data_IF_338292575088
#
_entry.id   IF_338292575088
#
_cell.length_a   1.000
_cell.length_b   1.000
_cell.length_c   1.000
_cell.angle_alpha   90.00
_cell.angle_beta   90.00
_cell.angle_gamma   90.00
#
_symmetry.space_group_name_H-M   'P 1'
#
loop_
_entity.id
_entity.type
_entity.pdbx_description
1 polymer ?
#
# COMPACT_ATOMS: atom_id res chain seq x y z
N UNK A 1 4.75 10.35 -5.23
CA UNK A 1 5.50 9.71 -5.46
C UNK A 1 5.68 9.34 -7.01
N UNK A 2 7.48 8.70 -7.41
CA UNK A 2 7.47 8.18 -8.51
C UNK A 2 7.09 6.44 -8.62
N UNK A 3 6.76 5.69 -8.99
CA UNK A 3 6.29 4.21 -8.74
C UNK A 3 7.16 3.26 -8.66
N UNK A 4 8.87 3.90 -8.71
CA UNK A 4 9.77 3.41 -8.35
C UNK A 4 10.21 3.53 -6.51
N UNK A 5 9.58 4.17 -5.73
CA UNK A 5 9.74 5.14 -4.45
C UNK A 5 8.42 3.99 -3.92
N UNK A 6 7.29 3.34 -4.75
CA UNK A 6 6.66 2.90 -3.64
C UNK A 6 6.86 1.68 -3.91
N UNK A 7 7.50 1.10 -5.14
CA UNK A 7 8.10 -0.54 -5.36
C UNK A 7 9.01 -0.10 -3.82
N UNK A 8 9.86 0.64 -3.80
CA UNK A 8 11.30 0.68 -2.45
C UNK A 8 10.01 0.43 -1.49
N UNK A 9 9.50 1.14 -1.35
CA UNK A 9 8.35 0.94 0.24
C UNK A 9 8.04 -0.26 0.23
N UNK A 10 7.22 -0.65 -0.96
CA UNK A 10 6.92 -2.21 -0.85
C UNK A 10 7.64 -3.35 -0.40
N UNK A 11 9.36 -2.97 -0.84
CA UNK A 11 10.26 -4.09 -0.50
C UNK A 11 10.62 -4.25 0.65
N UNK A 12 10.33 -2.74 1.28
CA UNK A 12 10.98 -2.26 3.21
C UNK A 12 10.16 -3.53 3.75
N UNK A 13 8.39 -2.70 3.57
CA UNK A 13 7.46 -3.51 4.06
C UNK A 13 7.51 -4.71 4.34
N UNK A 14 7.75 -5.30 3.21
CA UNK A 14 7.79 -7.08 2.75
C UNK A 14 8.85 -7.76 3.18
N UNK A 15 10.32 -7.04 3.37
CA UNK A 15 11.19 -7.80 3.94
C UNK A 15 10.80 -7.60 5.71
N UNK A 16 10.81 -6.55 5.96
CA UNK A 16 10.51 -6.12 7.47
C UNK A 16 9.37 -7.13 8.05
N UNK A 17 8.19 -7.09 7.14
CA UNK A 17 7.19 -8.59 7.71
C UNK A 17 7.73 -9.90 7.47
N UNK A 18 8.73 -10.09 6.88
CA UNK A 18 9.27 -11.31 6.98
C UNK A 18 10.46 -11.72 8.24
N UNK A 19 11.16 -10.65 8.09
CA UNK A 19 11.70 -10.45 9.86
C UNK A 19 11.22 -10.62 11.15
N UNK A 20 10.06 -9.95 10.83
CA UNK A 20 9.04 -9.77 11.71
C UNK A 20 8.15 -10.86 12.56
N UNK A 21 7.75 -11.74 11.23
CA UNK A 21 7.41 -13.42 11.15
C UNK A 21 7.97 -13.82 11.63
N UNK A 22 9.43 -14.06 11.35
CA UNK A 22 10.27 -15.05 11.50
C UNK A 22 11.03 -15.02 13.63
N UNK A 23 10.89 -13.73 13.54
CA UNK A 23 11.21 -13.60 15.13
C UNK A 23 10.02 -13.99 16.02
N UNK A 24 8.96 -13.62 15.55
CA UNK A 24 7.61 -13.77 16.11
C UNK A 24 7.31 -15.50 16.06
N UNK A 25 7.63 -16.13 15.06
CA UNK A 25 7.57 -17.75 15.47
C UNK A 25 8.67 -17.99 16.04
N UNK A 26 9.80 -17.37 16.21
CA UNK A 26 11.49 -17.93 17.28
C UNK A 26 10.76 -17.62 18.92
N UNK A 27 10.19 -16.70 18.78
CA UNK A 27 9.50 -16.26 20.20
C UNK A 27 8.50 -17.23 20.36
N UNK A 28 7.72 -17.55 20.00
CA UNK A 28 7.01 -18.45 20.42
C UNK A 28 7.24 -20.11 20.66
N UNK A 29 8.15 -20.46 20.00
CA UNK A 29 8.75 -21.67 19.98
C UNK A 29 9.76 -21.41 21.13
N UNK A 30 10.19 -20.44 21.79
CA UNK A 30 11.34 -19.96 22.58
C UNK A 30 12.74 -20.56 21.61
N UNK A 31 13.36 -20.56 20.89
CA UNK A 31 14.20 -20.51 20.20
C UNK A 31 15.04 -19.64 19.26
N UNK A 32 16.15 -19.54 19.05
CA UNK A 32 16.77 -18.42 18.35
C UNK A 32 16.32 -18.33 17.10
N UNK A 33 16.01 -17.16 16.44
CA UNK A 33 15.91 -17.17 14.71
C UNK A 33 16.40 -17.45 13.93
N UNK A 34 17.92 -18.14 13.95
CA UNK A 34 18.15 -19.11 13.26
C UNK A 34 18.12 -20.31 13.58
N UNK A 35 17.49 -20.65 13.70
CA UNK A 35 17.05 -22.37 14.87
C UNK A 35 16.11 -22.27 13.98
N UNK A 36 15.15 -20.96 13.26
CA UNK A 36 14.22 -21.51 12.57
C UNK A 36 13.80 -22.46 11.47
N UNK A 37 12.96 -23.21 11.09
CA UNK A 37 13.17 -24.29 9.78
C UNK A 37 12.82 -23.12 8.78
N UNK A 38 13.67 -23.07 7.73
CA UNK A 38 13.62 -21.92 6.65
C UNK A 38 12.38 -22.28 5.56
N UNK A 39 11.66 -23.53 5.45
CA UNK A 39 10.41 -23.66 4.91
C UNK A 39 9.15 -22.75 5.79
N UNK A 40 9.38 -22.43 6.71
CA UNK A 40 8.39 -21.46 7.53
C UNK A 40 8.02 -19.74 7.43
N UNK A 41 9.53 -19.58 6.47
CA UNK A 41 9.97 -18.23 6.25
C UNK A 41 9.62 -18.38 4.11
N UNK A 42 9.93 -19.39 3.70
CA UNK A 42 9.89 -19.45 1.94
C UNK A 42 9.08 -18.64 1.64
N UNK A 43 7.12 -19.31 1.59
CA UNK A 43 5.97 -18.69 1.70
C UNK A 43 6.09 -16.84 1.54
N UNK A 44 6.70 -16.36 2.76
CA UNK A 44 6.55 -14.70 2.65
C UNK A 44 7.78 -14.08 2.40
N UNK A 45 9.14 -15.05 1.41
CA UNK A 45 9.59 -14.60 0.29
C UNK A 45 9.15 -14.44 -0.79
N UNK A 46 8.49 -15.70 -1.18
CA UNK A 46 8.69 -16.17 -2.88
C UNK A 46 7.01 -15.62 -2.79
N UNK A 47 6.28 -15.43 -2.12
CA UNK A 47 4.53 -14.68 -2.58
C UNK A 47 4.12 -13.71 -1.81
N UNK A 48 4.82 -13.48 -0.85
CA UNK A 48 4.27 -12.03 -0.16
C UNK A 48 5.20 -11.05 -0.42
N UNK A 49 6.45 -10.95 -0.57
CA UNK A 49 7.39 -10.20 -0.94
C UNK A 49 6.86 -9.78 -2.66
N UNK A 50 6.91 -10.69 -3.32
CA UNK A 50 6.60 -9.86 -5.08
C UNK A 50 4.97 -9.57 -5.07
N UNK A 51 3.74 -10.02 -4.24
CA UNK A 51 2.51 -8.94 -3.72
C UNK A 51 2.79 -7.66 -3.04
N UNK A 52 3.48 -7.70 -1.95
CA UNK A 52 3.63 -6.23 -1.14
C UNK A 52 4.27 -5.38 -2.48
N UNK A 53 4.83 -5.73 -3.29
CA UNK A 53 5.78 -5.04 -4.46
C UNK A 53 4.85 -4.98 -5.36
N UNK A 54 4.08 -5.52 -5.71
CA UNK A 54 2.55 -5.32 -7.06
C UNK A 54 1.81 -4.53 -5.92
N UNK A 55 1.26 -4.52 -4.87
CA UNK A 55 0.05 -3.64 -4.30
C UNK A 55 0.52 -2.59 -4.00
N UNK A 56 1.95 -1.93 -3.66
CA UNK A 56 2.66 -1.18 -3.48
C UNK A 56 2.26 -0.05 -4.33
N UNK A 57 2.29 -0.72 -6.07
CA UNK A 57 2.09 0.49 -7.32
C UNK A 57 0.54 0.28 -7.78
N UNK A 58 0.19 -1.06 -7.46
CA UNK A 58 -1.25 -0.83 -7.53
C UNK A 58 -2.16 -0.15 -7.26
N UNK A 59 -2.34 0.67 -5.99
CA UNK A 59 -3.03 1.58 -5.75
C UNK A 59 -3.04 2.53 -6.78
N UNK A 60 -2.07 2.90 -7.34
CA UNK A 60 -1.87 3.96 -8.86
C UNK A 60 -2.60 3.47 -9.94
N UNK A 61 -3.50 2.28 -10.39
CA UNK A 61 -4.24 1.73 -10.86
C UNK A 61 -5.20 2.83 -11.10
N UNK A 62 -5.44 3.80 -10.40
CA UNK A 62 -6.99 4.93 -10.94
C UNK A 62 -5.96 6.09 -12.23
N UNK A 63 -4.95 5.92 -12.06
CA UNK A 63 -4.06 6.83 -13.29
C UNK A 63 -4.70 6.61 -14.82
N UNK A 64 -4.49 7.46 -15.47
CA UNK A 64 -4.58 7.43 -17.08
C UNK A 64 -4.18 5.72 -17.49
N UNK A 65 -4.57 5.64 -18.43
CA UNK A 65 -4.24 4.01 -19.06
C UNK A 65 -3.06 3.95 -19.85
N UNK A 66 -2.47 4.55 -20.12
CA UNK A 66 -0.74 5.39 -20.60
C UNK A 66 0.01 5.94 -19.34
N UNK A 67 -0.34 5.58 -18.10
CA UNK A 67 0.40 5.74 -17.01
C UNK A 67 0.40 4.68 -15.80
N UNK A 68 -0.39 3.69 -16.19
CA UNK A 68 -0.63 2.39 -15.49
C UNK A 68 0.75 1.58 -15.42
N UNK A 69 1.26 1.66 -14.00
CA UNK A 69 2.44 0.39 -13.46
C UNK A 69 2.26 -0.36 -13.77
N UNK A 70 1.39 -1.60 -14.66
CA UNK A 70 1.86 -2.44 -14.79
C UNK A 70 0.42 -2.71 -15.99
N UNK A 71 0.72 -3.66 -17.19
CA UNK A 71 -0.08 -3.89 -18.25
C UNK A 71 -0.43 -5.12 -18.08
N UNK A 72 0.03 -6.25 -16.59
CA UNK A 72 -0.48 -7.18 -17.10
C UNK A 72 -2.37 -7.51 -16.93
N UNK A 73 -2.90 -8.65 -17.17
CA UNK A 73 -4.39 -8.80 -17.61
C UNK A 73 -5.09 -8.36 -16.04
N UNK A 74 -4.75 -8.84 -14.90
CA UNK A 74 -5.31 -8.97 -13.77
C UNK A 74 -5.07 -7.21 -13.48
N UNK A 75 -4.00 -6.30 -13.43
CA UNK A 75 -3.91 -5.04 -13.31
C UNK A 75 -4.42 -4.09 -14.36
N UNK A 76 -4.47 -4.50 -15.68
CA UNK A 76 -5.79 -4.25 -16.79
C UNK A 76 -7.17 -4.09 -16.38
N UNK A 77 -7.12 -5.49 -15.60
CA UNK A 77 -8.70 -5.78 -15.28
C UNK A 77 -9.35 -4.85 -14.05
N UNK A 78 -8.32 -4.75 -13.13
CA UNK A 78 -8.90 -3.56 -12.01
C UNK A 78 -8.96 -1.91 -12.47
N UNK A 79 -8.21 -1.78 -13.43
CA UNK A 79 -7.98 -0.90 -14.33
C UNK A 79 -9.72 -0.17 -14.50
N UNK A 80 -9.73 -0.87 -15.66
CA UNK A 80 -11.28 -0.83 -16.29
C UNK A 80 -12.43 -1.04 -14.87
N UNK A 81 -12.26 -1.70 -14.35
CA UNK A 81 -13.09 -2.08 -13.03
C UNK A 81 -13.20 -0.41 -12.36
N UNK A 82 -12.28 0.35 -12.21
CA UNK A 82 -12.39 1.06 -11.19
C UNK A 82 -12.59 2.66 -11.91
N UNK A 83 -12.09 2.39 -13.44
CA UNK A 83 -12.96 3.27 -14.42
C UNK A 83 -14.21 3.18 -14.92
N UNK A 84 -14.85 1.89 -15.07
CA UNK A 84 -16.57 1.77 -15.22
C UNK A 84 -17.05 2.20 -13.92
N UNK A 85 -16.96 2.60 -13.11
CA UNK A 85 -17.81 3.33 -11.75
C UNK A 85 -17.67 4.53 -12.25
N UNK A 86 -17.17 5.51 -13.21
CA UNK A 86 -17.60 6.91 -13.65
C UNK A 86 -18.09 6.44 -14.60
N UNK A 87 -18.14 5.55 -15.73
CA UNK A 87 -19.27 5.32 -16.63
C UNK A 87 -20.34 5.05 -15.82
N UNK A 88 -20.65 4.07 -15.00
CA UNK A 88 -21.90 3.36 -14.30
C UNK A 88 -22.66 5.08 -13.75
N UNK A 89 -21.86 5.91 -13.23
CA UNK A 89 -22.51 7.18 -12.69
C UNK A 89 -23.30 7.62 -13.45
N UNK A 90 -23.07 7.70 -14.89
CA UNK A 90 -23.81 8.79 -15.91
C UNK A 90 -25.27 7.86 -15.51
N UNK A 91 -25.95 6.62 -15.50
CA UNK A 91 -26.76 6.04 -15.82
C UNK A 91 -27.72 6.94 -13.82
N UNK A 92 -27.24 7.58 -13.32
CA UNK A 92 -28.28 8.04 -11.88
C UNK A 92 -27.95 9.61 -11.99
N UNK A 93 -29.17 10.21 -11.60
CA UNK A 93 -29.52 11.21 -10.95
C UNK A 93 -28.70 12.47 -10.71
N UNK A 94 -28.08 13.33 -11.19
CA UNK A 94 -26.39 14.27 -10.85
C UNK A 94 -26.87 14.72 -9.17
N UNK A 95 -28.31 14.67 -8.43
CA UNK A 95 -28.19 14.81 -7.08
C UNK A 95 -28.19 13.83 -5.95
N UNK A 96 -28.01 12.63 -6.88
CA UNK A 96 -28.52 11.35 -5.91
C UNK A 96 -27.34 11.16 -5.42
N UNK A 97 -27.58 10.68 -3.88
CA UNK A 97 -26.28 10.51 -3.49
C UNK A 97 -25.75 8.90 -4.02
N UNK A 98 -25.93 8.16 -4.57
CA UNK A 98 -24.77 6.98 -5.50
C UNK A 98 -24.69 7.76 -6.66
N UNK A 99 -24.71 8.58 -7.38
CA UNK A 99 -24.14 9.55 -8.08
C UNK A 99 -23.25 9.98 -7.80
N UNK A 100 -23.10 10.69 -6.51
CA UNK A 100 -22.20 11.65 -5.76
C UNK A 100 -21.28 10.56 -5.23
N UNK A 101 -21.27 9.48 -4.64
CA UNK A 101 -20.55 8.29 -4.03
C UNK A 101 -19.91 8.20 -5.33
N UNK A 102 -20.20 7.45 -6.55
CA UNK A 102 -19.55 7.07 -7.51
C UNK A 102 -18.79 8.05 -8.37
N UNK A 103 -19.01 8.97 -8.05
CA UNK A 103 -18.97 11.10 -8.26
C UNK A 103 -17.20 11.05 -7.90
N UNK A 104 -16.66 10.80 -7.22
CA UNK A 104 -15.63 10.53 -5.96
C UNK A 104 -14.84 9.71 -6.78
N UNK A 105 -15.42 9.21 -7.86
CA UNK A 105 -14.12 8.34 -8.17
C UNK A 105 -14.01 8.51 -10.13
N UNK A 106 -14.44 9.76 -10.26
CA UNK A 106 -13.31 10.44 -11.51
C UNK A 106 -11.99 9.99 -11.57
N UNK A 107 -11.91 9.21 -12.35
CA UNK A 107 -10.24 8.42 -12.25
C UNK A 107 -9.73 9.09 -12.55
N UNK A 108 -9.50 10.18 -11.51
CA UNK A 108 -8.14 11.00 -11.76
C UNK A 108 -7.09 10.31 -10.15
N UNK A 109 -6.08 10.74 -10.55
CA UNK A 109 -4.80 10.29 -9.64
C UNK A 109 -5.37 10.71 -8.01
N UNK A 110 -5.35 9.31 -7.54
CA UNK A 110 -5.44 9.75 -6.10
C UNK A 110 -6.92 9.66 -5.63
N UNK A 111 -8.17 8.89 -6.68
CA UNK A 111 -9.00 8.43 -6.17
C UNK A 111 -9.35 7.60 -4.55
N UNK A 112 -9.91 8.32 -3.89
CA UNK A 112 -10.87 7.68 -2.75
C UNK A 112 -10.68 6.36 -2.83
N UNK A 113 -11.01 5.89 -4.04
CA UNK A 113 -11.02 3.90 -3.69
C UNK A 113 -9.96 3.25 -3.47
N UNK A 114 -8.93 3.82 -3.64
CA UNK A 114 -7.45 3.60 -3.91
C UNK A 114 -6.83 4.16 -2.80
N UNK A 115 -7.17 5.59 -2.55
CA UNK A 115 -6.28 6.32 -1.34
C UNK A 115 -6.99 7.13 -0.08
N UNK A 116 -7.59 5.88 0.32
CA UNK A 116 -8.21 6.26 1.66
C UNK A 116 -8.29 5.51 2.51
N UNK A 117 -8.78 5.69 3.80
CA UNK A 117 -8.58 5.43 5.08
C UNK A 117 -9.49 3.74 5.08
N UNK A 118 -10.40 3.85 4.61
CA UNK A 118 -11.47 2.48 4.41
C UNK A 118 -10.57 1.01 3.23
N UNK A 119 -10.15 1.91 1.84
CA UNK A 119 -9.49 0.98 1.86
C UNK A 119 -8.67 0.32 2.47
N UNK A 120 -7.92 0.61 3.06
CA UNK A 120 -6.45 0.49 3.58
C UNK A 120 -7.41 -0.45 4.90
N UNK A 121 -8.73 0.15 5.59
CA UNK A 121 -8.71 -1.12 6.49
C UNK A 121 -9.59 -2.37 5.45
N UNK A 122 -10.27 -2.09 4.41
CA UNK A 122 -10.82 -3.30 3.32
C UNK A 122 -9.70 -4.51 3.23
N UNK A 123 -8.22 -4.14 2.79
CA UNK A 123 -7.11 -4.40 2.49
C UNK A 123 -6.54 -5.29 4.25
N UNK A 124 -6.40 -4.50 5.49
CA UNK A 124 -5.91 -5.66 6.23
C UNK A 124 -7.59 -6.59 7.13
N UNK A 125 -8.86 -6.34 6.52
CA UNK A 125 -9.72 -7.19 6.90
C UNK A 125 -9.10 -8.41 5.78
N UNK A 126 -8.77 -8.32 4.76
CA UNK A 126 -8.38 -9.51 3.96
C UNK A 126 -7.31 -10.57 4.91
N UNK A 127 -6.44 -10.32 5.36
CA UNK A 127 -5.62 -10.64 6.18
C UNK A 127 -6.32 -11.03 7.77
N UNK A 128 -6.87 -10.87 7.97
CA UNK A 128 -7.78 -10.77 9.09
C UNK A 128 -8.69 -12.63 8.63
N UNK A 129 -9.64 -12.29 7.37
CA UNK A 129 -9.91 -13.25 6.72
C UNK A 129 -9.24 -14.47 6.34
N UNK A 130 -8.45 -14.46 6.20
CA UNK A 130 -6.93 -15.50 5.77
C UNK A 130 -6.77 -16.19 7.21
N UNK A 131 -6.38 -15.49 7.88
CA UNK A 131 -5.85 -16.63 9.40
C UNK A 131 -7.01 -16.65 9.98
N UNK A 132 -8.03 -16.48 10.03
CA UNK A 132 -9.32 -16.66 10.65
C UNK A 132 -9.87 -17.98 9.72
N UNK A 133 -9.86 -18.37 8.85
CA UNK A 133 -9.81 -19.59 8.21
C UNK A 133 -11.09 -19.49 7.56
N UNK A 134 -11.51 -18.05 7.17
CA UNK A 134 -13.01 -17.48 5.88
C UNK A 134 -12.55 -18.08 4.94
N UNK A 135 -11.16 -17.79 3.86
CA UNK A 135 -10.77 -18.35 3.12
C UNK A 135 -10.94 -19.69 2.75
N UNK A 136 -10.44 -20.49 3.57
CA UNK A 136 -10.77 -22.25 3.66
C UNK A 136 -11.73 -22.36 3.59
N UNK A 137 -13.02 -21.89 4.37
CA UNK A 137 -14.22 -22.25 4.54
C UNK A 137 -14.85 -22.13 3.20
N UNK A 138 -14.54 -20.94 2.87
CA UNK A 138 -15.37 -20.79 0.93
C UNK A 138 -14.78 -21.08 -0.11
N UNK A 139 -13.29 -21.34 -0.06
CA UNK A 139 -12.66 -21.77 -1.03
C UNK A 139 -11.56 -22.72 -1.07
N UNK A 140 -11.61 -23.25 -0.20
CA UNK A 140 -10.88 -25.19 0.12
C UNK A 140 -9.74 -24.73 0.59
N UNK A 141 -9.13 -25.91 1.35
CA UNK A 141 -7.71 -25.70 1.99
C UNK A 141 -6.57 -25.19 1.27
N UNK A 142 -6.19 -25.80 -0.04
CA UNK A 142 -5.18 -24.96 -0.79
C UNK A 142 -5.75 -23.30 -1.00
N UNK A 143 -6.58 -22.74 -1.33
CA UNK A 143 -6.93 -21.33 -1.62
C UNK A 143 -6.58 -20.70 -0.19
N UNK A 144 -6.96 -21.20 0.65
CA UNK A 144 -7.10 -20.79 2.40
C UNK A 144 -5.56 -20.38 2.63
N UNK A 145 -4.74 -21.51 2.49
CA UNK A 145 -3.83 -21.28 2.30
C UNK A 145 -2.64 -20.63 1.90
N UNK A 146 -2.78 -20.57 0.50
CA UNK A 146 -2.20 -19.73 0.02
C UNK A 146 -3.02 -17.97 0.06
N UNK A 147 -3.81 -17.43 0.48
CA UNK A 147 -4.50 -16.64 1.15
C UNK A 147 -3.71 -15.63 2.08
N UNK A 148 -2.90 -17.07 3.41
CA UNK A 148 -2.15 -16.43 4.32
C UNK A 148 -1.07 -15.74 3.84
N UNK A 149 -0.58 -15.92 2.54
CA UNK A 149 0.54 -15.36 2.19
C UNK A 149 0.64 -14.25 1.31
N UNK A 150 -1.07 -14.45 0.73
CA UNK A 150 -0.96 -13.33 -0.37
C UNK A 150 -1.17 -12.04 0.32
N UNK A 151 -2.33 -12.53 1.24
CA UNK A 151 -2.84 -11.11 1.70
C UNK A 151 -2.15 -10.55 2.53
N UNK A 152 -1.23 -10.75 3.62
CA UNK A 152 -0.17 -9.56 4.02
C UNK A 152 0.34 -8.84 3.22
N UNK A 153 1.01 -9.67 1.87
CA UNK A 153 1.76 -8.91 0.71
C UNK A 153 1.10 -7.69 0.38
N UNK A 154 -0.28 -8.24 0.54
CA UNK A 154 -1.06 -6.59 -0.39
C UNK A 154 -1.78 -5.81 0.49
N UNK A 155 -1.76 -6.10 1.78
CA UNK A 155 -1.88 -4.91 3.45
C UNK A 155 -0.56 -4.14 3.29
N UNK A 156 0.84 -4.94 3.17
CA UNK A 156 1.79 -4.21 3.30
C UNK A 156 2.22 -3.40 2.20
N UNK A 157 2.36 -4.04 0.94
CA UNK A 157 2.19 -3.20 -0.16
C UNK A 157 1.34 -1.78 -0.25
N UNK A 158 0.01 -2.21 0.37
CA UNK A 158 -1.10 -0.97 0.21
C UNK A 158 -0.31 -0.30 1.30
N UNK A 159 -0.37 -0.36 2.20
CA UNK A 159 0.17 0.24 3.61
C UNK A 159 1.19 1.20 2.99
N UNK A 160 2.36 0.65 2.66
CA UNK A 160 3.60 1.60 2.50
C UNK A 160 3.33 2.42 1.24
N UNK A 161 2.39 1.94 -0.13
CA UNK A 161 2.01 3.37 -0.55
C UNK A 161 1.50 4.45 0.02
N UNK A 162 0.31 3.80 0.77
CA UNK A 162 -0.19 4.98 1.45
C UNK A 162 0.57 6.21 2.52
N UNK A 163 1.66 5.11 2.85
CA UNK A 163 2.39 5.99 4.04
C UNK A 163 3.53 6.84 3.37
N UNK A 164 3.74 6.46 1.93
CA UNK A 164 4.74 7.43 0.89
C UNK A 164 3.61 8.59 0.35
N UNK A 165 2.69 8.25 0.40
CA UNK A 165 2.23 9.37 -0.26
C UNK A 165 1.39 10.34 0.94
N UNK A 166 1.01 9.97 1.87
CA UNK A 166 0.58 10.86 2.99
C UNK A 166 1.41 12.03 3.29
N UNK A 167 2.97 11.21 2.59
CA UNK A 167 4.11 12.39 3.40
C UNK A 167 4.16 13.26 2.47
N UNK A 168 2.88 13.13 1.13
CA UNK A 168 3.55 14.19 0.19
C UNK A 168 2.34 15.42 0.20
N UNK A 169 1.69 16.39 -0.02
CA UNK A 169 0.80 17.74 -0.12
C UNK A 169 -0.20 16.89 -0.10
N UNK A 170 -0.46 16.23 -1.00
CA UNK A 170 -1.80 16.20 -1.33
C UNK A 170 -2.55 15.00 -0.28
N UNK A 171 -1.91 14.23 1.03
CA UNK A 171 -2.28 13.40 1.50
C UNK A 171 -3.15 12.17 1.24
N UNK A 172 -3.66 11.99 2.63
CA UNK A 172 -4.66 10.69 1.62
C UNK A 172 -6.60 10.96 2.24
N UNK A 173 -7.06 10.15 1.47
CA UNK A 173 -8.48 10.68 1.78
C UNK A 173 -9.35 10.03 3.37
N UNK A 174 -9.68 10.60 3.60
CA UNK A 174 -10.44 10.24 4.78
C UNK A 174 -11.86 9.81 4.48
N UNK A 175 -12.58 8.91 4.55
CA UNK A 175 -14.02 8.04 4.34
C UNK A 175 -14.91 8.62 5.44
N UNK A 176 -14.63 8.63 6.83
CA UNK A 176 -15.89 9.37 7.30
C UNK A 176 -16.11 10.62 7.14
N UNK A 177 -14.99 11.95 7.06
CA UNK A 177 -15.32 13.14 6.62
C UNK A 177 -15.70 13.69 4.90
N UNK A 178 -15.33 12.27 4.22
CA UNK A 178 -16.09 12.53 2.73
C UNK A 178 -17.31 12.04 3.09
N UNK A 179 -18.04 11.04 3.89
CA UNK A 179 -19.32 10.73 3.77
C UNK A 179 -20.39 11.67 4.14
N UNK A 180 -19.60 12.28 5.37
CA UNK A 180 -20.54 13.36 5.91
C UNK A 180 -20.50 14.65 5.22
N UNK A 181 -19.74 14.72 4.50
CA UNK A 181 -19.82 16.01 3.70
C UNK A 181 -20.62 15.96 2.91
N UNK A 182 -20.36 15.14 2.42
CA UNK A 182 -21.43 14.21 0.98
C UNK A 182 -23.30 14.04 1.45
N UNK A 183 -22.93 13.72 2.83
CA UNK A 183 -24.73 13.54 3.26
C UNK A 183 -25.23 14.94 3.70
N UNK A 184 -24.50 15.82 3.87
CA UNK A 184 -24.88 17.14 4.23
C UNK A 184 -25.04 18.44 3.47
N UNK A 185 -24.29 17.66 2.21
CA UNK A 185 -23.89 18.50 0.89
C UNK A 185 -22.85 19.42 0.89
N UNK A 186 -22.27 19.85 1.81
CA UNK A 186 -21.58 21.00 2.28
C UNK A 186 -19.94 20.25 2.72
N UNK A 187 -19.46 21.35 2.47
CA UNK A 187 -17.27 20.71 3.32
C UNK A 187 -17.97 21.26 4.89
N UNK A 188 -17.90 20.52 5.95
CA UNK A 188 -17.77 21.00 7.14
C UNK A 188 -16.66 20.32 7.80
N UNK A 189 -16.42 19.13 7.13
CA UNK A 189 -15.03 18.23 7.89
C UNK A 189 -13.86 18.24 6.83
N UNK A 190 -12.66 18.25 7.53
CA UNK A 190 -11.66 17.89 6.50
C UNK A 190 -11.77 16.99 5.62
N UNK A 191 -11.84 16.56 4.51
CA UNK A 191 -11.95 15.67 3.82
C UNK A 191 -10.32 15.14 3.33
N UNK A 192 -9.50 15.12 3.41
CA UNK A 192 -8.09 14.73 3.52
C UNK A 192 -7.01 14.92 4.66
N UNK A 193 -6.38 14.14 4.81
CA UNK A 193 -5.65 13.82 6.08
C UNK A 193 -4.06 14.49 5.39
N UNK A 194 -3.66 15.28 5.72
CA UNK A 194 -2.42 15.61 5.35
C UNK A 194 -1.00 15.87 5.98
N UNK A 195 0.12 15.86 5.83
CA UNK A 195 0.97 15.76 7.35
C UNK A 195 0.98 17.10 7.75
N UNK A 196 0.86 17.00 8.85
CA UNK A 196 0.64 18.17 9.87
C UNK A 196 1.97 19.30 9.60
N UNK A 197 1.40 20.44 9.02
CA UNK A 197 2.04 21.91 9.06
C UNK A 197 3.60 22.20 9.81
N UNK A 198 3.45 21.75 10.71
CA UNK A 198 4.86 21.95 11.60
C UNK A 198 5.48 21.22 11.31
N UNK A 199 5.31 19.65 10.94
CA UNK A 199 6.67 19.18 10.58
C UNK A 199 6.81 19.29 8.60
N UNK A 200 6.11 19.52 7.54
CA UNK A 200 6.45 20.41 6.72
C UNK A 200 6.48 22.00 6.71
N UNK A 201 6.63 22.71 7.78
CA UNK A 201 7.19 23.67 7.64
C UNK A 201 8.61 23.91 8.08
N UNK A 202 8.85 22.43 9.26
CA UNK A 202 10.66 22.36 9.37
C UNK A 202 11.24 21.83 8.37
N UNK A 203 10.60 21.37 7.41
CA UNK A 203 11.21 20.48 6.25
C UNK A 203 11.00 21.57 4.85
N UNK A 204 10.19 22.74 5.06
CA UNK A 204 10.06 23.66 4.37
C UNK A 204 11.23 24.79 4.39
N UNK A 205 12.07 24.93 3.84
CA UNK A 205 13.31 25.89 3.73
C UNK A 205 12.34 27.00 2.14
N UNK A 206 11.91 28.38 3.32
CA UNK A 206 11.40 29.59 2.45
C UNK A 206 12.74 30.14 1.72
N UNK A 207 12.75 29.49 0.40
CA UNK A 207 13.78 30.21 -0.27
C UNK A 207 13.06 31.49 -1.30
N UNK A 208 13.15 32.53 -0.92
CA UNK A 208 12.63 33.46 -1.49
C UNK A 208 10.85 33.64 -1.08
N UNK A 209 10.76 35.22 -1.52
CA UNK A 209 9.15 35.92 -1.03
C UNK A 209 8.14 34.49 -2.06
N UNK A 210 8.48 33.51 -2.71
CA UNK A 210 7.65 33.44 -3.38
C UNK A 210 7.33 31.44 -3.69
N UNK A 211 7.97 31.19 -3.50
CA UNK A 211 8.16 29.54 -3.70
C UNK A 211 8.39 28.65 -2.03
N UNK A 212 7.41 28.41 -2.13
CA UNK A 212 7.07 26.66 -0.72
C UNK A 212 7.59 25.76 -1.17
N UNK A 213 9.31 25.30 -1.42
CA UNK A 213 9.60 23.95 -2.25
C UNK A 213 9.02 22.62 -1.41
N UNK A 214 7.83 22.41 -1.93
CA UNK A 214 7.07 20.97 -1.24
C UNK A 214 8.53 19.56 -1.31
N UNK A 215 9.07 19.20 -0.26
CA UNK A 215 9.63 18.80 -0.02
C UNK A 215 9.80 17.70 -0.67
N UNK A 216 8.30 17.32 -0.88
CA UNK A 216 7.82 15.93 -1.57
C UNK A 216 7.12 15.41 -2.80
N UNK A 217 7.63 16.85 -3.23
CA UNK A 217 7.02 16.43 -4.73
C UNK A 217 7.55 15.51 -5.67
N UNK A 218 6.57 14.96 -6.71
CA UNK A 218 7.02 13.64 -7.22
C UNK A 218 8.42 14.54 -8.21
N UNK A 219 9.32 13.59 -8.03
CA UNK A 219 11.03 14.09 -9.10
C UNK A 219 12.34 14.87 -8.75
N UNK A 220 11.50 15.29 -7.57
CA UNK A 220 11.99 15.87 -6.89
C UNK A 220 13.37 15.61 -5.85
N UNK A 221 14.46 16.34 -5.45
CA UNK A 221 15.84 15.94 -5.22
C UNK A 221 15.85 15.05 -3.26
N UNK A 222 14.29 15.49 -2.76
CA UNK A 222 13.73 14.71 -2.04
C UNK A 222 13.38 13.42 -1.96
N UNK A 223 12.26 13.11 -3.05
CA UNK A 223 11.78 11.56 -3.54
C UNK A 223 13.31 10.82 -4.09
N UNK A 224 14.51 11.64 -4.85
CA UNK A 224 15.43 10.86 -4.77
C UNK A 224 16.13 10.06 -3.81
N UNK A 225 16.28 11.48 -2.53
CA UNK A 225 17.12 11.10 -1.18
C UNK A 225 16.20 9.99 -0.60
N UNK A 226 14.90 10.06 -0.61
CA UNK A 226 14.10 9.00 -0.08
C UNK A 226 14.23 7.49 -0.55
N UNK A 227 14.37 7.30 -2.23
CA UNK A 227 14.33 6.43 -2.84
C UNK A 227 15.78 5.50 -2.48
N UNK A 228 17.18 6.69 -2.12
CA UNK A 228 18.15 5.98 -2.25
C UNK A 228 18.32 5.05 -0.88
N UNK A 229 17.58 6.03 0.36
CA UNK A 229 17.43 5.24 1.35
C UNK A 229 16.15 4.13 1.56
N UNK A 230 14.87 4.00 0.77
CA UNK A 230 14.81 2.44 0.82
C UNK A 230 15.23 1.66 0.56
N UNK A 231 15.71 1.99 -0.76
CA UNK A 231 16.97 1.11 -1.65
C UNK A 231 17.56 0.30 -0.62
N UNK A 232 18.68 1.07 0.32
CA UNK A 232 19.66 0.88 0.92
C UNK A 232 18.89 -0.22 1.82
N UNK A 233 17.70 0.37 2.64
CA UNK A 233 17.43 -0.59 3.62
C UNK A 233 16.78 -1.97 2.97
N UNK A 234 15.93 -1.47 1.31
CA UNK A 234 15.81 -2.79 1.57
C UNK A 234 16.63 -3.88 0.41
N UNK A 235 17.99 -3.78 0.19
CA UNK A 235 19.12 -4.40 0.47
C UNK A 235 19.45 -4.99 1.89
N UNK A 236 19.54 -4.20 3.12
CA UNK A 236 20.34 -4.30 4.65
C UNK A 236 19.05 -5.28 4.60
N UNK A 237 17.65 -5.07 4.44
CA UNK A 237 16.78 -6.66 4.97
C UNK A 237 16.81 -7.51 4.26
N UNK A 238 17.01 -7.28 2.98
CA UNK A 238 16.90 -8.63 1.75
C UNK A 238 18.39 -9.84 2.27
N UNK A 239 19.35 -9.11 2.70
CA UNK A 239 20.67 -9.75 3.42
C UNK A 239 20.39 -10.12 4.44
N UNK A 240 19.39 -9.63 5.51
CA UNK A 240 19.03 -10.20 7.11
C UNK A 240 18.28 -11.14 6.55
N UNK A 241 17.57 -11.54 5.72
CA UNK A 241 16.41 -11.94 5.08
C UNK A 241 17.04 -13.91 4.59
N UNK A 242 18.19 -12.92 3.71
CA UNK A 242 18.97 -14.38 3.38
C UNK A 242 19.95 -14.74 4.34
N UNK A 243 20.37 -14.08 5.19
CA UNK A 243 21.21 -14.67 6.23
C UNK A 243 20.04 -15.57 7.60
N UNK A 244 19.38 -15.62 7.19
CA UNK A 244 18.17 -16.16 7.98
C UNK A 244 17.54 -17.32 7.23
N UNK A 245 17.58 -17.33 6.04
CA UNK A 245 17.13 -18.55 5.07
C UNK A 245 17.91 -19.58 4.93
N UNK A 246 19.06 -19.07 4.56
CA UNK A 246 20.04 -19.91 4.29
C UNK A 246 20.81 -20.87 5.17
N UNK A 247 20.72 -22.00 5.25
CA UNK A 247 21.28 -23.14 6.36
C UNK A 247 22.81 -22.85 5.89
N UNK A 248 23.23 -22.30 6.97
CA UNK A 248 24.77 -21.97 7.31
C UNK A 248 25.27 -23.08 8.09
N UNK A 249 24.06 -24.25 8.32
CA UNK A 249 24.12 -25.29 8.69
C UNK A 249 25.07 -26.57 8.26
N UNK A 250 24.77 -26.25 6.92
CA UNK A 250 24.99 -27.53 5.66
C UNK A 250 26.82 -27.26 5.70
N UNK A 251 27.39 -25.88 6.14
CA UNK A 251 28.35 -25.98 6.26
C UNK A 251 29.55 -26.43 7.83
N UNK A 252 29.08 -26.94 8.23
CA UNK A 252 29.67 -27.30 9.73
C UNK A 252 29.04 -28.46 10.01
#
# INVERSE_FOLDING_TARGET
MLGKTHALGGSVAAFGSVLGVASGIAAYHHVPVAQLDYRDVLPFVFVTYPMAIWASKASDLDHHVGSVPFRDPVSMSLHYVLHCTSGVRRFFPRKSFVYKVLGFGDAQHRSWQTHSDLTLLLVWLLVVFAYNGTFTLWFGVVLGQLSQWVTPGLALGFTAHIVLDFLTPEGMWLTVPLLVNTVLGRRVLPEKFKPISPLVSLLSLKVGKQRAIHYFSTGNGWEKAIQHVLFVASWILFLLVVYLVLPWRVLT
#
